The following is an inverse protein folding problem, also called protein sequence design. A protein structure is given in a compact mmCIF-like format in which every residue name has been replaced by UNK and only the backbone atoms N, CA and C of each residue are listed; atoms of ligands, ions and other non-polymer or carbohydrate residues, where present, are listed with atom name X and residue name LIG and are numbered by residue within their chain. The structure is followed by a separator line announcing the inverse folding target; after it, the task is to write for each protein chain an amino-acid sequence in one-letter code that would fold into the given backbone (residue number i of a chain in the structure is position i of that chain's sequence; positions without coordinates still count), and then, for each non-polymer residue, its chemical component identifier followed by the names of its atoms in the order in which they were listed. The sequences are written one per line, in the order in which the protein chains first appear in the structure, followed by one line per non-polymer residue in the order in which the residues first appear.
data_IF_481846403170
#
_entry.id   IF_481846403170
#
_cell.length_a   1.000
_cell.length_b   1.000
_cell.length_c   1.000
_cell.angle_alpha   90.00
_cell.angle_beta   90.00
_cell.angle_gamma   90.00
#
_symmetry.space_group_name_H-M   'P 1'
#
loop_
_entity.id
_entity.type
_entity.pdbx_description
1 polymer ?
#
# COMPACT_ATOMS: atom_id res chain seq x y z
N UNK A 1 5.55 10.73 1.85
CA UNK A 1 6.05 9.68 1.78
C UNK A 1 5.22 8.78 0.48
N UNK A 2 6.61 8.49 -0.29
CA UNK A 2 6.06 7.80 -1.47
C UNK A 2 5.13 6.69 -1.32
N UNK A 3 5.53 5.43 -0.68
CA UNK A 3 5.05 4.69 -0.10
C UNK A 3 3.19 4.53 0.11
N UNK A 4 3.47 5.41 1.35
CA UNK A 4 2.42 5.42 1.95
C UNK A 4 1.41 5.73 0.62
N UNK A 5 1.55 6.91 -0.35
CA UNK A 5 0.70 7.50 -1.44
C UNK A 5 0.31 6.55 -2.41
N UNK A 6 1.67 5.70 -2.67
CA UNK A 6 1.03 5.03 -4.13
C UNK A 6 0.22 3.66 -3.49
N UNK A 7 -0.11 3.31 -1.81
CA UNK A 7 -0.26 2.32 -1.67
C UNK A 7 -1.93 3.30 -0.91
N UNK A 8 -1.61 4.66 -1.09
CA UNK A 8 -3.09 4.80 -1.14
C UNK A 8 -4.33 4.67 -1.88
N UNK A 9 -3.18 4.67 -3.56
CA UNK A 9 -3.57 4.41 -4.66
C UNK A 9 -4.59 3.55 -4.93
N UNK A 10 -3.70 2.19 -4.70
CA UNK A 10 -4.11 0.94 -4.90
C UNK A 10 -5.39 0.80 -3.87
N UNK A 11 -5.30 0.75 -2.80
CA UNK A 11 -6.67 0.89 -1.51
C UNK A 11 -7.60 1.53 -2.23
N UNK A 12 -7.68 2.59 -2.75
CA UNK A 12 -8.80 3.17 -3.46
C UNK A 12 -9.47 2.67 -4.65
N UNK A 13 -8.74 2.17 -5.35
CA UNK A 13 -9.05 1.53 -6.65
C UNK A 13 -9.32 -0.19 -6.15
N UNK A 14 -9.33 -0.71 -5.09
CA UNK A 14 -9.04 -2.40 -4.57
C UNK A 14 -10.11 -2.30 -3.33
N UNK A 15 -10.54 -1.12 -3.06
CA UNK A 15 -11.43 -0.62 -1.81
C UNK A 15 -11.15 -0.94 -0.45
N UNK A 16 -9.53 -1.09 -0.14
CA UNK A 16 -9.43 -0.97 1.24
C UNK A 16 -9.17 0.15 1.95
N UNK A 17 -9.61 0.28 3.22
CA UNK A 17 -9.49 0.93 4.16
C UNK A 17 -7.54 0.99 4.98
N UNK A 18 -7.21 1.92 5.32
CA UNK A 18 -5.81 2.09 6.14
C UNK A 18 -5.73 1.03 6.94
N UNK A 19 -6.64 0.48 7.86
CA UNK A 19 -6.98 -0.38 9.06
C UNK A 19 -6.94 -1.57 8.27
N UNK A 20 -7.69 -1.80 6.96
CA UNK A 20 -7.37 -3.30 6.52
C UNK A 20 -6.47 -3.90 6.04
N UNK A 21 -5.42 -2.86 5.76
CA UNK A 21 -3.97 -3.06 5.02
C UNK A 21 -3.28 -3.64 6.35
N UNK A 22 -3.58 -2.82 7.73
CA UNK A 22 -2.63 -2.69 8.78
C UNK A 22 -3.23 -4.37 9.31
N UNK A 23 -4.49 -4.99 9.07
CA UNK A 23 -4.84 -6.14 9.46
C UNK A 23 -4.26 -7.39 8.36
N UNK A 24 -4.69 -6.84 7.38
CA UNK A 24 -3.79 -7.96 6.12
C UNK A 24 -2.39 -8.04 6.29
N UNK A 25 -1.86 -6.86 6.67
CA UNK A 25 -0.34 -7.45 6.58
C UNK A 25 0.00 -8.02 8.24
N UNK A 26 -1.05 -8.48 9.23
CA UNK A 26 -1.18 -9.37 10.23
C UNK A 26 -0.37 -7.82 11.48
N UNK A 27 -1.00 -6.72 11.37
CA UNK A 27 -0.79 -5.51 12.54
C UNK A 27 -2.14 -4.83 12.34
N UNK A 28 -2.38 -4.61 13.70
CA UNK A 28 -3.05 -3.58 13.84
C UNK A 28 -3.62 -2.08 13.05
N UNK A 29 -4.54 -1.66 13.17
CA UNK A 29 -5.01 -0.50 13.17
C UNK A 29 -4.38 0.72 13.30
N UNK A 30 -3.71 0.50 14.67
CA UNK A 30 -2.53 1.75 15.14
C UNK A 30 -1.34 2.11 14.70
N UNK A 31 -0.87 0.18 14.03
CA UNK A 31 -0.08 -0.06 13.34
C UNK A 31 0.29 0.92 11.76
N UNK A 32 -1.03 0.69 11.24
CA UNK A 32 -1.69 1.41 9.98
C UNK A 32 -1.44 2.72 10.20
N UNK A 33 -2.10 3.48 11.19
CA UNK A 33 -2.12 4.67 11.45
C UNK A 33 -0.92 5.52 11.40
N UNK A 34 0.15 5.05 11.85
CA UNK A 34 1.47 5.69 12.55
C UNK A 34 2.37 5.47 11.02
N UNK A 35 2.26 4.57 10.20
CA UNK A 35 3.00 4.96 8.88
C UNK A 35 1.95 5.77 7.72
N UNK A 36 0.71 5.65 7.62
CA UNK A 36 0.36 6.25 6.78
C UNK A 36 -0.18 8.14 7.12
N UNK A 37 0.75 8.12 8.31
CA UNK A 37 0.55 9.60 9.08
C UNK A 37 1.86 10.40 8.65
N UNK A 38 2.74 8.73 8.23
CA UNK A 38 4.18 9.17 8.40
C UNK A 38 5.26 9.21 9.62
N UNK A 39 3.98 9.28 10.80
CA UNK A 39 5.23 9.11 12.22
C UNK A 39 5.98 7.88 11.79
N UNK A 40 5.55 6.72 11.71
CA UNK A 40 6.77 5.87 11.35
C UNK A 40 6.94 5.39 9.35
N UNK A 41 7.88 5.12 9.50
CA UNK A 41 8.45 4.47 7.73
C UNK A 41 7.72 3.28 7.77
N UNK A 42 7.23 2.38 6.37
CA UNK A 42 7.20 1.57 6.02
C UNK A 42 8.48 1.07 6.17
N UNK A 43 8.91 0.42 6.43
CA UNK A 43 10.15 -1.16 6.19
C UNK A 43 9.91 -1.88 4.68
N UNK A 44 10.95 -2.33 3.97
CA UNK A 44 11.17 -3.07 3.51
C UNK A 44 10.42 -4.37 2.94
N UNK A 45 9.82 -5.07 3.81
CA UNK A 45 9.40 -6.04 4.16
C UNK A 45 7.73 -6.06 4.42
N UNK A 46 8.11 -4.95 5.18
CA UNK A 46 6.30 -4.01 4.55
C UNK A 46 6.05 -4.06 2.84
N UNK A 47 7.19 -3.29 2.30
CA UNK A 47 7.03 -3.00 1.06
C UNK A 47 6.72 -4.01 0.79
N UNK A 48 7.89 -5.54 0.45
CA UNK A 48 7.37 -6.52 -0.23
C UNK A 48 5.86 -7.05 0.33
N UNK A 49 5.02 -6.99 1.52
CA UNK A 49 4.02 -7.74 1.74
C UNK A 49 3.01 -6.94 1.31
N UNK A 50 2.70 -5.27 1.05
CA UNK A 50 1.49 -4.70 0.43
C UNK A 50 2.05 -4.70 -1.19
N UNK A 51 3.50 -4.80 -2.18
CA UNK A 51 3.35 -5.39 -3.00
C UNK A 51 2.80 -6.68 -3.69
N UNK A 52 2.67 -7.52 -2.28
CA UNK A 52 1.73 -8.74 -2.76
C UNK A 52 0.33 -8.85 -2.73
N UNK A 53 0.19 -7.97 -1.38
CA UNK A 53 -1.54 -7.62 -1.22
C UNK A 53 -1.90 -6.94 -2.63
N UNK A 54 -1.59 -5.84 -3.34
CA UNK A 54 -1.92 -5.78 -4.26
C UNK A 54 -1.42 -5.92 -5.65
N UNK A 55 -0.96 -7.41 -5.58
CA UNK A 55 -0.75 -7.72 -7.08
C UNK A 55 0.39 -6.73 -7.84
N UNK A 56 1.20 -6.56 -7.37
CA UNK A 56 2.26 -4.97 -7.76
C UNK A 56 4.19 -5.23 -8.05
N UNK A 57 4.71 -4.84 -8.71
CA UNK A 57 5.93 -5.59 -8.12
C UNK A 57 6.28 -4.16 -7.03
N UNK A 58 7.48 -4.84 -5.84
CA UNK A 58 7.56 -3.80 -4.75
C UNK A 58 8.01 -2.49 -5.56
N UNK A 59 9.00 -2.35 -6.50
CA UNK A 59 9.43 -0.89 -7.28
C UNK A 59 8.55 -0.09 -7.39
N UNK A 60 7.26 -0.27 -7.92
CA UNK A 60 6.23 0.96 -8.20
C UNK A 60 5.93 1.39 -6.92
N UNK A 61 5.85 0.68 -5.65
CA UNK A 61 5.86 1.31 -4.44
C UNK A 61 6.67 2.21 -3.75
N UNK A 62 7.83 2.09 -4.32
CA UNK A 62 8.90 2.91 -4.58
C UNK A 62 9.08 4.22 -4.95
N UNK A 63 8.53 4.14 -6.64
CA UNK A 63 8.53 4.81 -7.71
C UNK A 63 7.39 5.84 -7.44
N UNK A 64 7.98 7.58 -7.75
CA UNK A 64 7.60 8.63 -7.80
C UNK A 64 6.23 8.33 -8.96
N UNK A 65 5.66 8.83 -7.94
CA UNK A 65 3.77 8.96 -8.63
C UNK A 65 3.60 9.29 -10.29
N UNK A 66 4.23 9.83 -10.64
CA UNK A 66 4.41 10.37 -12.47
C UNK A 66 5.05 9.24 -12.84
N UNK A 67 6.03 8.51 -12.58
CA UNK A 67 6.66 6.99 -13.72
C UNK A 67 5.80 5.72 -13.67
N UNK A 68 4.81 5.47 -13.15
CA UNK A 68 3.97 4.68 -12.86
C UNK A 68 1.90 5.24 -12.60
N UNK A 69 1.48 4.33 -13.02
CA UNK A 69 0.09 4.08 -12.38
C UNK A 69 -0.19 2.63 -12.78
N UNK A 70 -0.93 2.61 -11.50
CA UNK A 70 -1.61 1.11 -11.47
C UNK A 70 -2.99 0.93 -12.97
N UNK A 71 -3.27 -0.18 -13.62
CA UNK A 71 -4.17 -0.42 -13.97
C UNK A 71 -5.85 -0.24 -13.97
N UNK A 72 -6.47 0.92 -13.96
CA UNK A 72 -7.53 0.92 -13.28
C UNK A 72 -9.02 -0.36 -13.67
N UNK A 73 -8.52 -0.74 -14.75
CA UNK A 73 -9.35 -1.93 -15.02
C UNK A 73 -9.30 -3.27 -13.85
N UNK A 74 -8.18 -2.91 -13.39
CA UNK A 74 -7.82 -4.51 -12.36
C UNK A 74 -8.25 -3.82 -11.01
N UNK A 75 -8.84 -5.17 -10.58
CA UNK A 75 -9.50 -5.26 -9.47
C UNK A 75 -8.74 -6.38 -9.04
N UNK A 76 -8.25 -6.11 -7.85
CA UNK A 76 -7.92 -7.41 -6.44
C UNK A 76 -9.48 -8.12 -6.45
N UNK A 77 -9.91 -9.30 -7.11
CA UNK A 77 -11.00 -9.62 -6.83
C UNK A 77 -10.78 -10.79 -5.61
N UNK A 78 -11.58 -10.82 -3.96
CA UNK A 78 -11.13 -11.82 -3.48
C UNK A 78 -12.44 -12.87 -3.50
#
# INVERSE_FOLDING_TARGET
MIVARNVRMLARRDGYTDGAIGEALGHGRSWAWRRFTGELPFDLNDVERLAELFQVDPAHLLAPAHTWAPDPSRRVVS
#
